data_IF_038424633373
#
_entry.id   IF_038424633373
#
_cell.length_a   1.000
_cell.length_b   1.000
_cell.length_c   1.000
_cell.angle_alpha   90.00
_cell.angle_beta   90.00
_cell.angle_gamma   90.00
#
_symmetry.space_group_name_H-M   'P 1'
#
loop_
_entity.id
_entity.type
_entity.pdbx_description
1 polymer ?
#
# COMPACT_ATOMS: atom_id res chain seq x y z
N UNK A 1 -10.55 -14.04 14.30
CA UNK A 1 -9.45 -14.40 13.20
C UNK A 1 -7.80 -14.56 13.97
N UNK A 2 -6.96 -14.97 13.46
CA UNK A 2 -5.66 -15.33 14.18
C UNK A 2 -5.05 -13.97 13.90
N UNK A 3 -4.00 -13.25 14.63
CA UNK A 3 -3.04 -12.35 14.56
C UNK A 3 -2.38 -12.18 12.81
N UNK A 4 -2.28 -13.77 12.85
CA UNK A 4 -1.26 -13.52 11.32
C UNK A 4 -1.86 -13.27 10.50
N UNK A 5 -3.15 -13.76 9.95
CA UNK A 5 -4.49 -13.30 9.39
C UNK A 5 -4.79 -11.86 9.33
N UNK A 6 -5.22 -11.27 10.79
CA UNK A 6 -4.94 -9.91 10.63
C UNK A 6 -3.83 -8.79 10.00
N UNK A 7 -2.20 -9.60 10.44
CA UNK A 7 -1.62 -8.98 10.02
C UNK A 7 -1.16 -9.04 8.49
N UNK A 8 -1.79 -10.17 7.81
CA UNK A 8 -1.56 -10.51 6.32
C UNK A 8 -2.71 -9.70 5.42
N UNK A 9 -3.67 -9.34 6.39
CA UNK A 9 -4.71 -9.42 5.43
C UNK A 9 -4.65 -7.34 5.94
N UNK A 10 -3.89 -6.58 7.00
CA UNK A 10 -3.48 -5.38 6.56
C UNK A 10 -2.21 -4.96 5.91
N UNK A 11 -1.47 -6.23 6.13
CA UNK A 11 0.00 -6.11 4.88
C UNK A 11 -0.38 -5.83 3.73
N UNK A 12 -1.75 -6.59 2.65
CA UNK A 12 -2.20 -6.78 2.07
C UNK A 12 -2.91 -5.59 1.33
N UNK A 13 -3.78 -4.80 2.28
CA UNK A 13 -4.07 -3.96 2.01
C UNK A 13 -3.19 -2.91 1.72
N UNK A 14 -2.34 -2.88 2.77
CA UNK A 14 -1.52 -1.29 2.43
C UNK A 14 -0.72 -1.73 1.24
N UNK A 15 -0.19 -2.76 0.85
CA UNK A 15 0.65 -2.83 0.05
C UNK A 15 -0.46 -1.96 -1.76
N UNK A 16 -1.38 -2.62 -1.93
CA UNK A 16 -2.68 -2.26 -2.61
C UNK A 16 -2.94 -1.04 -2.46
N UNK A 17 -2.71 -0.09 -1.52
CA UNK A 17 -3.59 1.30 -1.28
C UNK A 17 -1.89 2.13 -1.36
N UNK A 18 -1.03 1.12 -1.15
CA UNK A 18 0.47 2.11 -1.68
C UNK A 18 0.87 2.08 -3.08
N UNK A 19 0.00 0.92 -4.05
CA UNK A 19 0.12 0.84 -5.63
C UNK A 19 -0.95 2.05 -6.34
N UNK A 20 -1.99 2.13 -5.42
CA UNK A 20 -3.26 3.68 -5.77
C UNK A 20 -2.71 4.58 -5.84
N UNK A 21 -1.23 5.06 -4.37
CA UNK A 21 -1.37 6.30 -4.45
C UNK A 21 -0.34 6.71 -5.40
N UNK A 22 0.73 5.30 -5.50
CA UNK A 22 1.82 5.66 -6.53
C UNK A 22 1.49 5.88 -7.76
N UNK A 23 0.26 5.13 -8.40
CA UNK A 23 -0.24 5.29 -9.38
C UNK A 23 -1.10 6.91 -9.60
N UNK A 24 -1.86 7.30 -8.83
CA UNK A 24 -2.42 8.65 -8.99
C UNK A 24 -1.34 9.49 -9.12
N UNK A 25 -0.24 9.59 -7.92
CA UNK A 25 0.99 10.49 -7.75
C UNK A 25 1.78 10.56 -9.04
N UNK A 26 1.79 9.52 -9.90
CA UNK A 26 2.57 9.50 -11.36
C UNK A 26 1.64 10.09 -12.30
N UNK A 27 0.13 9.52 -12.16
CA UNK A 27 -0.58 10.39 -13.44
C UNK A 27 -1.07 9.30 -14.16
N UNK A 28 -0.49 7.94 -14.19
CA UNK A 28 -0.99 6.93 -14.62
C UNK A 28 -2.39 6.33 -14.29
N UNK A 29 -2.64 6.34 -13.25
CA UNK A 29 -4.29 6.01 -12.35
C UNK A 29 -5.21 7.16 -12.00
N UNK A 30 -5.27 8.10 -13.12
CA UNK A 30 -6.15 9.39 -13.27
C UNK A 30 -7.64 8.88 -12.26
N UNK A 31 -7.90 7.94 -11.20
CA UNK A 31 -9.14 7.86 -10.78
C UNK A 31 -9.59 8.02 -9.11
N UNK A 32 -10.36 8.88 -8.48
CA UNK A 32 -11.80 9.45 -9.07
C UNK A 32 -11.35 10.88 -10.37
N UNK A 33 -11.91 10.85 -11.09
CA UNK A 33 -11.54 12.10 -12.42
C UNK A 33 -10.92 13.36 -11.61
N UNK A 34 -11.49 13.78 -10.44
CA UNK A 34 -10.69 14.79 -9.47
C UNK A 34 -9.92 14.16 -7.88
N UNK A 35 -9.00 14.34 -7.79
CA UNK A 35 -8.41 13.83 -6.82
C UNK A 35 -7.20 14.46 -6.62
N UNK A 36 -6.83 15.02 -5.56
CA UNK A 36 -5.75 15.85 -4.89
C UNK A 36 -4.07 15.09 -5.18
N UNK A 37 -4.26 13.95 -5.22
CA UNK A 37 -3.32 13.20 -5.67
C UNK A 37 -2.57 12.87 -6.72
N UNK A 38 -3.38 13.20 -7.87
CA UNK A 38 -3.35 13.14 -9.25
C UNK A 38 -2.05 13.95 -9.48
N UNK A 39 -1.45 13.35 -10.78
CA UNK A 39 0.12 13.80 -10.73
C UNK A 39 0.94 15.04 -9.59
N UNK A 40 0.95 14.22 -8.68
CA UNK A 40 1.67 15.14 -8.10
C UNK A 40 2.65 13.91 -7.18
N UNK A 41 3.66 14.15 -7.59
CA UNK A 41 4.85 12.84 -7.04
C UNK A 41 5.35 12.41 -6.14
N UNK A 42 5.10 13.76 -4.67
CA UNK A 42 4.92 13.37 -3.26
C UNK A 42 4.35 11.61 -2.84
N UNK A 43 3.11 12.24 -3.95
CA UNK A 43 1.62 10.40 -3.75
C UNK A 43 2.69 9.34 -4.29
N UNK A 44 4.09 9.40 -4.83
CA UNK A 44 4.84 8.12 -5.33
C UNK A 44 5.34 7.91 -4.19
N UNK A 45 6.26 8.78 -3.18
CA UNK A 45 6.96 7.79 -2.24
C UNK A 45 6.32 8.18 -1.11
N UNK A 46 4.77 8.56 -0.83
CA UNK A 46 4.12 8.23 -0.10
C UNK A 46 3.42 6.86 0.04
N UNK A 47 3.30 6.53 -1.41
CA UNK A 47 2.42 4.94 -1.89
C UNK A 47 3.66 4.18 -1.84
N UNK A 48 4.68 4.07 -2.57
CA UNK A 48 5.79 3.54 -2.03
C UNK A 48 6.50 3.10 -0.33
N UNK A 49 6.18 4.01 0.44
CA UNK A 49 6.50 3.77 1.67
C UNK A 49 5.58 3.37 2.55
N UNK A 50 4.12 3.12 2.13
CA UNK A 50 2.99 2.47 2.76
C UNK A 50 3.00 1.12 2.06
N UNK A 51 3.14 0.85 0.49
CA UNK A 51 3.54 -0.58 0.35
C UNK A 51 4.92 -1.24 0.82
N UNK A 52 6.07 -0.52 1.46
CA UNK A 52 6.99 -1.25 1.68
C UNK A 52 6.82 -1.59 3.66
N UNK A 53 5.94 -0.84 3.60
CA UNK A 53 5.58 -1.05 5.53
C UNK A 53 4.45 -2.18 5.41
N UNK A 54 3.42 -2.11 4.37
CA UNK A 54 2.57 -3.56 3.73
C UNK A 54 3.17 -4.69 3.52
N UNK A 55 4.70 -4.48 2.66
CA UNK A 55 5.10 -5.98 2.87
C UNK A 55 6.25 -6.48 3.99
N UNK A 56 6.49 -5.61 4.94
CA UNK A 56 6.36 -5.77 6.17
C UNK A 56 5.73 -6.83 7.09
N UNK A 57 4.53 -6.44 6.86
CA UNK A 57 3.64 -6.71 8.00
C UNK A 57 3.23 -8.50 7.92
N UNK A 58 3.11 -8.26 6.26
CA UNK A 58 3.59 -9.90 5.16
C UNK A 58 4.47 -10.89 6.20
N UNK A 59 5.89 -10.11 5.69
CA UNK A 59 6.85 -10.97 5.93
C UNK A 59 6.65 -11.15 7.61
N UNK A 60 6.33 -10.45 8.50
CA UNK A 60 6.35 -10.38 9.80
C UNK A 60 5.40 -11.77 10.33
N UNK A 61 3.82 -11.72 9.57
CA UNK A 61 2.84 -12.67 9.68
C UNK A 61 3.17 -13.70 9.19
N UNK A 62 4.29 -14.10 8.44
CA UNK A 62 4.99 -15.50 7.75
C UNK A 62 5.86 -15.74 8.24
N UNK A 63 7.35 -14.83 9.09
CA UNK A 63 7.52 -16.17 10.37
C UNK A 63 7.14 -16.37 11.49
N UNK A 64 6.06 -15.68 12.42
CA UNK A 64 5.33 -16.39 13.62
C UNK A 64 4.45 -17.54 13.41
N UNK A 65 4.56 -17.85 11.99
CA UNK A 65 3.80 -19.30 11.91
C UNK A 65 5.06 -20.64 11.40
N UNK A 66 6.24 -19.78 11.34
CA UNK A 66 7.23 -20.64 11.53
C UNK A 66 7.94 -20.94 12.81
#
# INVERSE_FOLDING_TARGET
>A
MSMQRILTLLGALAVLMGFVWMGQGSGYFPYPASSFMIDQSPWIAYGAGLAVVGLVMIAIARRTVR
#
